data_IF_251271761279
#
_entry.id   IF_251271761279
#
_cell.length_a   1.000
_cell.length_b   1.000
_cell.length_c   1.000
_cell.angle_alpha   90.00
_cell.angle_beta   90.00
_cell.angle_gamma   90.00
#
_symmetry.space_group_name_H-M   'P 1'
#
loop_
_entity.id
_entity.type
_entity.pdbx_description
1 polymer ?
#
# COMPACT_ATOMS: atom_id res chain seq x y z
N UNK A 1 8.90 -28.43 -31.90
CA UNK A 1 8.22 -27.22 -31.07
C UNK A 1 8.02 -27.94 -29.05
N UNK A 2 9.42 -27.58 -28.68
CA UNK A 2 9.31 -28.03 -27.05
C UNK A 2 7.92 -27.32 -26.35
N UNK A 3 7.45 -28.75 -25.59
CA UNK A 3 6.35 -28.54 -25.00
C UNK A 3 6.70 -27.34 -23.74
N UNK A 4 6.35 -25.92 -23.69
CA UNK A 4 6.24 -25.05 -22.41
C UNK A 4 6.01 -26.01 -21.63
N UNK A 5 7.14 -26.35 -20.48
CA UNK A 5 6.47 -26.68 -19.09
C UNK A 5 5.51 -25.26 -18.67
N UNK A 6 4.30 -25.58 -18.13
CA UNK A 6 3.79 -24.65 -17.08
C UNK A 6 4.41 -24.11 -15.99
N UNK A 7 4.64 -22.47 -15.90
CA UNK A 7 5.55 -22.09 -15.08
C UNK A 7 4.82 -22.78 -13.46
N UNK A 8 5.25 -22.65 -12.26
CA UNK A 8 4.58 -22.88 -10.84
C UNK A 8 3.72 -21.82 -10.82
N UNK A 9 3.71 -20.77 -11.26
CA UNK A 9 2.97 -19.46 -11.28
C UNK A 9 1.59 -19.72 -11.41
N UNK A 10 1.55 -20.09 -13.58
CA UNK A 10 0.50 -20.59 -13.99
C UNK A 10 -0.39 -21.91 -13.19
N UNK A 11 0.64 -23.11 -12.65
CA UNK A 11 -0.17 -23.92 -11.64
C UNK A 11 -0.82 -23.30 -10.79
N UNK A 12 -0.86 -22.78 -9.47
CA UNK A 12 -1.39 -21.84 -8.72
C UNK A 12 -2.67 -21.44 -8.95
N UNK A 13 -2.92 -21.03 -10.48
CA UNK A 13 -4.29 -20.22 -10.87
C UNK A 13 -5.11 -21.51 -10.36
N UNK A 14 -4.68 -23.03 -10.47
CA UNK A 14 -5.74 -24.08 -10.01
C UNK A 14 -5.58 -24.59 -8.96
N UNK A 15 -5.38 -23.95 -7.78
CA UNK A 15 -5.17 -24.71 -6.80
C UNK A 15 -6.40 -23.55 -6.13
N UNK A 16 -6.89 -24.47 -5.69
CA UNK A 16 -8.31 -24.06 -4.93
C UNK A 16 -7.74 -23.73 -3.45
N UNK A 17 -6.57 -23.80 -2.98
CA UNK A 17 -5.94 -23.80 -1.80
C UNK A 17 -5.21 -22.32 -1.48
N UNK A 18 -5.21 -21.84 -2.75
CA UNK A 18 -4.58 -20.60 -2.97
C UNK A 18 -5.99 -19.81 -2.64
N UNK A 19 -5.14 -18.74 -1.90
CA UNK A 19 -6.33 -17.65 -0.73
C UNK A 19 -5.77 -16.58 -1.81
N UNK A 20 -5.98 -16.45 -3.03
CA UNK A 20 -6.07 -15.01 -4.25
C UNK A 20 -6.25 -15.57 -5.27
N UNK A 21 -6.16 -14.70 -6.38
CA UNK A 21 -6.26 -14.48 -7.58
C UNK A 21 -4.72 -14.46 -8.41
N UNK A 22 -4.86 -14.92 -9.33
CA UNK A 22 -3.59 -14.98 -10.15
C UNK A 22 -4.12 -14.22 -11.49
N UNK A 23 -3.74 -13.22 -12.19
CA UNK A 23 -4.04 -12.82 -13.33
C UNK A 23 -2.63 -12.85 -14.40
N UNK A 24 -2.67 -13.56 -15.38
CA UNK A 24 -1.26 -13.29 -16.33
C UNK A 24 -1.50 -12.63 -17.31
N UNK A 25 -0.71 -11.78 -18.13
CA UNK A 25 -0.12 -10.75 -18.82
C UNK A 25 -1.45 -9.81 -18.88
N UNK A 26 -1.81 -9.58 -17.24
CA UNK A 26 -2.02 -8.10 -16.65
C UNK A 26 -1.90 -6.93 -17.53
N UNK A 27 -2.67 -6.28 -18.16
CA UNK A 27 -2.38 -4.79 -18.12
C UNK A 27 -1.95 -4.18 -17.14
N UNK A 28 -1.42 -3.63 -17.01
CA UNK A 28 -0.83 -2.57 -15.68
C UNK A 28 -1.96 -0.89 -15.83
N UNK A 29 -2.23 -0.71 -16.93
CA UNK A 29 -2.84 0.44 -17.24
C UNK A 29 -4.23 0.32 -16.37
N UNK A 30 -4.33 -0.98 -15.83
CA UNK A 30 -5.96 -1.48 -15.42
C UNK A 30 -5.27 -0.81 -13.45
N UNK A 31 -4.43 -0.98 -13.47
CA UNK A 31 -3.57 -1.15 -12.04
C UNK A 31 -3.07 0.48 -11.60
N UNK A 32 -3.15 1.38 -12.70
CA UNK A 32 -1.76 2.25 -12.44
C UNK A 32 -3.53 3.49 -12.50
N UNK A 33 -3.38 5.00 -11.89
CA UNK A 33 -4.25 6.22 -11.67
C UNK A 33 -3.45 7.04 -12.81
N UNK A 34 -2.56 6.43 -13.50
CA UNK A 34 -2.60 6.61 -14.82
C UNK A 34 -3.10 6.79 -16.05
N UNK A 35 -3.54 5.26 -15.90
CA UNK A 35 -4.40 4.52 -17.06
C UNK A 35 -3.52 4.20 -18.01
N UNK A 36 -2.23 4.07 -17.95
CA UNK A 36 -1.16 3.58 -18.74
C UNK A 36 -0.02 2.39 -18.25
N UNK A 37 0.62 1.92 -18.89
CA UNK A 37 1.34 0.58 -18.93
C UNK A 37 0.85 -0.82 -19.37
N UNK A 38 1.89 -1.11 -20.26
CA UNK A 38 1.40 -2.93 -20.64
C UNK A 38 1.67 -3.55 -19.83
N UNK A 39 1.76 -5.38 -20.11
CA UNK A 39 1.05 -6.25 -19.12
C UNK A 39 2.55 -6.74 -18.37
N UNK A 40 2.05 -6.93 -17.07
CA UNK A 40 2.70 -7.49 -16.09
C UNK A 40 3.01 -9.34 -16.76
N UNK A 41 3.91 -9.86 -16.21
CA UNK A 41 3.75 -11.43 -16.45
C UNK A 41 2.55 -11.96 -15.62
N UNK A 42 2.94 -11.49 -14.44
CA UNK A 42 1.45 -12.10 -13.46
C UNK A 42 1.17 -10.91 -12.68
N UNK A 43 0.16 -10.70 -12.60
CA UNK A 43 -0.60 -9.47 -11.54
C UNK A 43 -1.46 -10.73 -10.39
N UNK A 44 -0.78 -10.69 -9.27
CA UNK A 44 -1.43 -11.54 -7.88
C UNK A 44 -2.10 -10.47 -6.75
N UNK A 45 -3.03 -11.27 -6.60
CA UNK A 45 -3.87 -10.72 -5.96
C UNK A 45 -3.63 -11.21 -4.20
N UNK A 46 -3.12 -11.37 -3.10
CA UNK A 46 -3.37 -12.28 -2.11
C UNK A 46 -3.86 -12.29 -0.85
N UNK A 47 -4.47 -12.98 0.10
CA UNK A 47 -5.18 -12.57 0.82
C UNK A 47 -4.91 -12.97 2.23
N UNK A 48 -3.83 -13.74 2.12
CA UNK A 48 -3.18 -13.78 3.89
C UNK A 48 -1.18 -14.33 3.38
N UNK A 49 -1.06 -14.39 5.00
CA UNK A 49 0.29 -14.76 4.82
C UNK A 49 1.09 -15.35 4.28
N UNK A 50 0.19 -16.60 4.49
CA UNK A 50 0.18 -18.28 3.57
C UNK A 50 0.32 -18.27 1.84
N UNK A 51 -0.29 -17.16 1.27
CA UNK A 51 -0.81 -16.70 -0.41
C UNK A 51 0.29 -16.12 0.00
N UNK A 52 0.81 -15.40 0.40
CA UNK A 52 2.33 -14.14 0.29
C UNK A 52 3.37 -14.63 0.16
N UNK A 53 3.64 -15.59 1.04
CA UNK A 53 4.66 -16.36 1.23
C UNK A 53 5.09 -17.89 0.05
N UNK A 54 4.12 -18.23 -0.33
CA UNK A 54 4.05 -19.19 -1.57
C UNK A 54 4.23 -18.42 -2.62
N UNK A 55 3.99 -17.13 -2.98
CA UNK A 55 4.10 -16.26 -4.01
C UNK A 55 5.34 -16.09 -4.53
N UNK A 56 5.76 -15.39 -3.11
CA UNK A 56 7.50 -15.46 -2.91
C UNK A 56 8.29 -16.67 -3.21
N UNK A 57 7.86 -17.87 -2.54
CA UNK A 57 8.99 -18.55 -3.16
C UNK A 57 8.60 -19.43 -4.66
N UNK A 58 7.55 -18.88 -5.07
CA UNK A 58 7.75 -19.52 -6.79
C UNK A 58 8.73 -18.60 -7.34
N UNK A 59 8.09 -17.25 -7.00
CA UNK A 59 9.61 -16.04 -7.65
C UNK A 59 11.02 -16.17 -7.33
N UNK A 60 11.23 -16.76 -6.38
CA UNK A 60 12.45 -17.09 -5.87
C UNK A 60 12.85 -18.44 -6.83
N UNK A 61 11.94 -19.60 -6.82
CA UNK A 61 12.24 -20.45 -7.59
C UNK A 61 12.48 -20.18 -8.85
N UNK A 62 11.52 -19.59 -9.67
CA UNK A 62 12.15 -19.24 -11.33
C UNK A 62 12.49 -18.11 -10.98
N UNK A 63 13.42 -17.60 -10.24
CA UNK A 63 14.38 -16.32 -10.86
C UNK A 63 13.60 -14.93 -10.67
N UNK A 64 11.95 -14.96 -10.64
CA UNK A 64 11.38 -13.69 -11.61
C UNK A 64 11.32 -12.82 -10.41
N UNK A 65 11.45 -11.87 -11.02
CA UNK A 65 11.44 -9.93 -10.21
C UNK A 65 9.62 -9.81 -9.81
N UNK A 66 9.95 -9.37 -8.79
CA UNK A 66 8.58 -9.05 -8.52
C UNK A 66 8.74 -7.59 -6.96
N UNK A 67 7.55 -6.90 -7.01
CA UNK A 67 7.07 -5.90 -6.60
C UNK A 67 5.70 -5.72 -5.75
N UNK A 68 5.60 -5.04 -4.95
CA UNK A 68 4.18 -4.80 -4.60
C UNK A 68 3.73 -3.66 -4.67
N UNK A 69 2.69 -3.71 -5.48
CA UNK A 69 2.03 -2.39 -5.95
C UNK A 69 0.40 -2.31 -5.03
N UNK A 70 -0.03 -1.45 -4.29
CA UNK A 70 -0.79 -0.47 -3.84
C UNK A 70 -1.92 -0.31 -5.05
N UNK A 71 -2.75 1.07 -4.83
CA UNK A 71 -3.55 1.12 -5.73
C UNK A 71 -2.60 1.71 -7.19
N UNK A 72 -1.66 1.89 -7.30
CA UNK A 72 -0.46 2.34 -8.41
C UNK A 72 -0.70 3.76 -8.63
N UNK A 73 -0.54 4.73 -7.61
CA UNK A 73 -1.04 6.14 -7.20
C UNK A 73 0.43 7.06 -7.40
N UNK A 74 1.27 6.03 -7.67
CA UNK A 74 3.10 6.46 -7.78
C UNK A 74 3.70 5.68 -8.35
N UNK A 75 2.67 4.94 -9.38
CA UNK A 75 3.66 4.03 -10.53
C UNK A 75 3.49 4.73 -12.05
N UNK A 76 4.85 4.28 -12.92
CA UNK A 76 4.53 4.76 -14.15
C UNK A 76 5.32 3.59 -14.64
N UNK A 77 4.67 2.73 -15.62
CA UNK A 77 4.47 1.34 -16.12
C UNK A 77 4.82 1.66 -17.64
N UNK A 78 6.14 0.99 -18.22
CA UNK A 78 6.27 1.09 -19.46
C UNK A 78 5.45 0.32 -20.49
N UNK A 79 5.36 0.88 -21.70
CA UNK A 79 4.37 0.11 -22.38
C UNK A 79 4.58 -1.36 -22.90
N UNK A 80 5.57 -1.78 -22.95
CA UNK A 80 5.98 -3.12 -23.22
C UNK A 80 6.01 -3.64 -21.92
N UNK A 81 5.46 -3.11 -20.60
CA UNK A 81 4.83 -3.83 -19.71
C UNK A 81 6.31 -4.02 -18.23
N UNK A 82 6.29 -5.57 -17.30
CA UNK A 82 6.59 -5.74 -16.64
C UNK A 82 6.99 -7.33 -16.82
N UNK A 83 8.33 -7.74 -16.84
CA UNK A 83 8.88 -9.20 -16.83
C UNK A 83 8.65 -10.15 -15.64
N UNK A 84 7.81 -9.46 -14.73
CA UNK A 84 7.92 -10.29 -12.79
C UNK A 84 6.71 -10.52 -12.42
N UNK A 85 6.41 -10.12 -11.31
CA UNK A 85 5.27 -10.56 -10.96
C UNK A 85 4.51 -9.05 -9.81
N UNK A 86 3.80 -8.88 -9.84
CA UNK A 86 2.92 -7.60 -9.55
C UNK A 86 2.26 -8.04 -8.28
N UNK A 87 2.41 -7.85 -7.03
CA UNK A 87 1.72 -8.14 -6.24
C UNK A 87 0.79 -7.43 -5.43
N UNK A 88 -0.06 -7.62 -5.37
CA UNK A 88 -0.99 -6.72 -3.97
C UNK A 88 -1.92 -7.20 -3.24
N UNK A 89 -1.98 -7.09 -2.18
CA UNK A 89 -2.40 -6.97 -1.10
C UNK A 89 -4.01 -6.57 -0.50
N UNK A 90 -4.36 -8.11 0.15
CA UNK A 90 -6.17 -8.17 -0.20
C UNK A 90 -6.33 -8.85 1.50
N UNK A 91 -7.66 -9.37 1.31
CA UNK A 91 -8.44 -10.52 2.72
C UNK A 91 -7.81 -9.69 3.65
N UNK A 92 -6.79 -10.35 4.49
CA UNK A 92 -6.43 -9.80 5.89
C UNK A 92 -5.86 -8.53 5.92
N UNK A 93 -4.99 -8.83 5.07
CA UNK A 93 -4.42 -7.31 4.73
C UNK A 93 -4.99 -6.00 4.51
N UNK A 94 -6.35 -6.04 4.61
CA UNK A 94 -7.57 -4.79 4.62
C UNK A 94 -8.71 -5.06 5.75
N UNK A 95 -8.43 -5.33 6.96
CA UNK A 95 -8.76 -5.95 8.17
C UNK A 95 -8.04 -4.52 9.15
N UNK A 96 -9.02 -3.78 9.79
CA UNK A 96 -8.79 -3.04 10.68
C UNK A 96 -9.42 -3.27 12.00
N UNK A 97 -8.62 -2.80 13.19
CA UNK A 97 -9.55 -2.76 14.98
C UNK A 97 -8.61 -1.34 15.25
N UNK A 98 -9.95 -1.12 16.36
CA UNK A 98 -9.45 0.20 16.83
C UNK A 98 -9.12 -0.16 18.73
N UNK A 99 -8.39 0.24 19.51
CA UNK A 99 -8.07 0.02 20.77
C UNK A 99 -8.58 1.03 21.43
N UNK A 100 -9.50 1.74 22.00
CA UNK A 100 -10.18 3.04 22.17
C UNK A 100 -9.16 3.24 23.79
N UNK A 101 -8.48 2.48 24.59
CA UNK A 101 -7.89 2.30 25.79
C UNK A 101 -6.67 3.35 25.27
N UNK A 102 -5.88 2.83 24.30
CA UNK A 102 -4.86 3.25 23.77
C UNK A 102 -4.75 4.58 22.88
N UNK A 103 -6.18 4.64 22.72
CA UNK A 103 -6.04 5.74 21.11
C UNK A 103 -5.70 5.16 19.72
N UNK A 104 -5.39 3.98 19.54
CA UNK A 104 -4.84 3.08 18.38
C UNK A 104 -6.03 3.21 17.56
N UNK A 105 -5.27 2.61 16.73
CA UNK A 105 -5.69 2.09 15.27
C UNK A 105 -4.95 0.83 14.82
N UNK A 106 -4.74 -0.33 14.74
CA UNK A 106 -3.95 -1.36 14.00
C UNK A 106 -4.68 -1.72 12.89
N UNK A 107 -4.20 -1.61 11.65
CA UNK A 107 -4.81 -1.70 10.25
C UNK A 107 -3.74 -2.49 9.13
N UNK A 108 -4.15 -3.13 8.18
CA UNK A 108 -3.64 -3.86 7.62
C UNK A 108 -3.47 -3.14 6.34
N UNK A 109 -2.03 -3.21 5.69
CA UNK A 109 -1.38 -2.43 5.07
C UNK A 109 -2.13 -2.07 2.88
N UNK A 110 -2.56 -3.07 2.89
CA UNK A 110 -3.76 -2.87 1.87
C UNK A 110 -4.56 -2.56 1.57
N UNK A 111 -4.95 -1.77 3.50
CA UNK A 111 -5.89 -0.89 2.69
C UNK A 111 -5.90 0.17 2.21
N UNK A 112 -7.31 0.93 1.85
CA UNK A 112 -7.20 2.04 1.09
C UNK A 112 -7.06 3.47 2.08
N UNK A 113 -5.91 4.24 1.97
CA UNK A 113 -5.88 5.54 2.95
C UNK A 113 -7.17 6.07 3.01
N UNK A 114 -7.91 6.17 2.20
CA UNK A 114 -8.94 6.95 2.28
C UNK A 114 -10.27 6.27 2.97
N UNK A 115 -10.13 4.95 2.95
CA UNK A 115 -10.91 4.25 3.76
C UNK A 115 -10.56 4.42 5.41
N UNK A 116 -9.40 4.17 5.52
CA UNK A 116 -8.71 4.20 6.63
C UNK A 116 -9.39 5.51 7.36
N UNK A 117 -8.91 6.88 6.63
CA UNK A 117 -8.94 8.41 7.10
C UNK A 117 -10.70 8.37 7.63
N UNK A 118 -11.80 7.67 7.08
CA UNK A 118 -13.00 8.04 7.22
C UNK A 118 -13.47 7.67 8.44
N UNK A 119 -12.78 6.01 8.66
CA UNK A 119 -12.85 5.31 9.32
C UNK A 119 -12.65 5.64 10.92
N UNK A 120 -11.42 6.45 11.17
CA UNK A 120 -10.64 7.08 11.96
C UNK A 120 -11.44 8.08 12.36
N UNK A 121 -11.68 8.82 11.31
CA UNK A 121 -13.34 9.90 11.75
C UNK A 121 -14.89 9.49 12.26
N UNK A 122 -15.02 8.46 11.46
CA UNK A 122 -16.23 7.69 11.85
C UNK A 122 -16.32 7.33 13.64
N UNK A 123 -15.07 7.20 14.09
CA UNK A 123 -14.88 6.64 15.46
C UNK A 123 -14.36 7.71 16.44
N UNK A 124 -14.23 9.01 16.14
CA UNK A 124 -14.16 10.13 16.41
C UNK A 124 -12.73 10.63 17.07
N UNK A 125 -11.68 10.45 16.18
CA UNK A 125 -10.64 10.10 16.63
C UNK A 125 -10.06 10.79 15.38
N UNK A 126 -8.76 11.91 15.66
CA UNK A 126 -7.82 13.07 14.86
C UNK A 126 -6.82 12.20 14.57
N UNK A 127 -5.93 13.00 13.67
CA UNK A 127 -4.38 12.18 13.49
C UNK A 127 -4.35 12.45 12.43
N UNK A 128 -5.33 11.73 11.37
CA UNK A 128 -5.28 11.43 10.04
C UNK A 128 -5.91 12.53 8.90
N UNK A 129 -6.07 13.48 9.17
CA UNK A 129 -6.38 14.34 8.73
C UNK A 129 -5.70 14.97 7.27
N UNK A 130 -4.67 14.94 7.36
CA UNK A 130 -3.18 15.20 6.74
C UNK A 130 -3.23 14.36 5.33
N UNK A 131 -3.72 13.06 5.53
CA UNK A 131 -3.88 12.27 4.09
C UNK A 131 -5.56 12.45 3.73
N UNK A 132 -6.14 13.26 3.99
CA UNK A 132 -7.65 13.42 3.39
C UNK A 132 -7.42 14.00 2.10
N UNK A 133 -8.01 12.95 0.74
CA UNK A 133 -7.57 12.89 -0.30
C UNK A 133 -6.62 12.62 -1.26
N UNK A 134 -5.77 11.70 0.04
CA UNK A 134 -4.46 11.33 -0.85
C UNK A 134 -5.08 9.64 -1.35
N UNK A 135 -4.42 9.74 -2.17
CA UNK A 135 -4.52 8.12 -3.21
C UNK A 135 -3.52 7.21 -2.45
N UNK A 136 -4.39 6.09 -2.84
CA UNK A 136 -3.06 4.79 -2.27
C UNK A 136 -3.72 4.08 -1.23
N UNK A 137 -2.52 2.97 -0.84
CA UNK A 137 -2.99 2.51 0.56
C UNK A 137 -1.84 2.84 1.48
N UNK A 138 -2.43 2.01 2.64
CA UNK A 138 -2.05 2.56 3.70
C UNK A 138 0.06 2.21 3.76
N UNK A 139 0.04 0.58 2.94
CA UNK A 139 1.55 0.30 2.89
C UNK A 139 2.19 1.19 2.29
N UNK A 140 2.15 1.85 0.81
CA UNK A 140 2.35 2.77 0.25
C UNK A 140 2.17 4.06 0.58
N UNK A 141 1.70 4.72 1.49
CA UNK A 141 1.50 5.82 2.63
C UNK A 141 2.85 5.68 3.34
N UNK A 142 3.01 4.52 3.98
CA UNK A 142 3.98 4.19 5.21
C UNK A 142 5.38 4.81 4.22
N UNK A 143 5.46 3.64 3.12
CA UNK A 143 6.66 3.68 2.32
C UNK A 143 7.10 4.67 1.82
N UNK A 144 6.33 5.59 1.31
CA UNK A 144 6.81 6.97 1.21
C UNK A 144 6.46 8.51 1.99
N UNK A 145 6.05 7.76 2.98
CA UNK A 145 5.93 8.73 3.89
C UNK A 145 5.21 10.11 3.85
N UNK A 146 4.20 9.44 3.46
CA UNK A 146 2.81 10.29 2.87
C UNK A 146 2.70 11.30 3.97
N UNK A 147 2.25 12.85 3.52
CA UNK A 147 2.07 13.39 4.34
C UNK A 147 2.42 15.44 3.93
N UNK A 148 1.99 16.06 5.27
CA UNK A 148 2.40 17.53 4.50
C UNK A 148 4.05 17.47 5.65
N UNK A 149 4.22 19.34 5.28
CA UNK A 149 5.61 19.68 6.14
C UNK A 149 5.15 19.21 7.81
N UNK A 150 3.29 19.93 7.97
CA UNK A 150 3.25 19.62 9.48
C UNK A 150 3.40 18.34 10.03
N UNK A 151 2.45 17.34 9.24
CA UNK A 151 2.26 15.99 10.02
C UNK A 151 2.41 14.85 8.35
N UNK A 152 2.74 13.63 8.88
CA UNK A 152 3.06 13.02 7.74
C UNK A 152 2.49 11.69 8.42
N UNK A 153 2.54 10.34 7.98
CA UNK A 153 2.19 9.12 8.44
C UNK A 153 3.32 8.16 9.49
N UNK A 154 4.54 8.71 9.07
CA UNK A 154 5.59 8.35 10.09
C UNK A 154 5.73 9.00 11.28
N UNK A 155 4.78 10.11 11.56
CA UNK A 155 4.43 10.48 13.26
C UNK A 155 3.73 10.03 13.89
N UNK A 156 2.86 9.21 13.41
CA UNK A 156 1.02 8.65 14.01
C UNK A 156 1.76 6.97 14.20
N UNK A 157 3.02 6.25 13.75
CA UNK A 157 3.40 5.16 13.56
C UNK A 157 3.85 4.77 14.83
N UNK A 158 3.35 3.81 15.76
CA UNK A 158 3.71 2.99 16.76
C UNK A 158 4.39 1.97 16.64
N UNK A 159 4.37 1.02 15.49
CA UNK A 159 5.06 -0.11 15.17
C UNK A 159 4.18 -0.32 13.37
N UNK A 160 5.17 -1.00 12.68
CA UNK A 160 4.91 -1.52 11.50
C UNK A 160 5.35 -3.13 11.69
N UNK A 161 4.55 -4.26 11.02
CA UNK A 161 4.90 -5.27 11.08
C UNK A 161 5.35 -5.98 9.64
N UNK A 162 6.31 -6.28 9.15
CA UNK A 162 6.42 -6.48 7.75
C UNK A 162 6.93 -8.25 7.42
N UNK A 163 6.65 -8.61 6.30
CA UNK A 163 6.74 -9.95 5.75
C UNK A 163 8.05 -10.14 5.29
N UNK A 164 8.90 -10.83 5.16
CA UNK A 164 10.25 -11.55 4.32
C UNK A 164 10.13 -12.83 4.18
N UNK A 165 10.28 -13.24 3.10
CA UNK A 165 10.31 -14.70 2.70
C UNK A 165 11.46 -15.49 3.58
N UNK A 166 12.86 -14.29 3.80
CA UNK A 166 13.76 -14.95 4.44
C UNK A 166 13.96 -15.12 6.05
N UNK A 167 13.16 -14.52 6.42
CA UNK A 167 13.34 -13.99 8.20
C UNK A 167 11.75 -14.65 8.59
N UNK A 168 11.17 -14.29 7.97
CA UNK A 168 9.06 -14.48 8.37
C UNK A 168 8.60 -13.09 8.72
N UNK A 169 8.02 -13.05 9.48
CA UNK A 169 7.30 -11.68 10.21
C UNK A 169 8.27 -10.85 11.15
N UNK A 170 8.34 -9.88 10.86
CA UNK A 170 9.47 -8.88 11.68
C UNK A 170 8.51 -7.67 12.38
N UNK A 171 8.50 -7.25 13.33
CA UNK A 171 8.01 -5.85 13.78
C UNK A 171 8.83 -4.83 14.37
N UNK A 172 8.80 -3.73 13.38
CA UNK A 172 9.37 -2.27 13.88
C UNK A 172 8.43 -1.49 14.97
N UNK A 173 9.04 -1.05 15.84
CA UNK A 173 9.03 -0.44 16.44
C UNK A 173 9.16 1.16 16.42
N UNK A 174 8.42 2.10 16.78
CA UNK A 174 8.70 3.54 15.91
C UNK A 174 10.36 4.18 16.16
N UNK A 175 10.99 3.63 16.82
CA UNK A 175 12.26 4.16 16.96
C UNK A 175 13.19 3.62 16.37
N UNK A 176 12.61 2.32 15.73
CA UNK A 176 13.34 1.61 14.70
C UNK A 176 13.42 2.36 13.63
N UNK A 177 12.68 3.30 13.60
CA UNK A 177 12.17 3.04 11.94
C UNK A 177 12.61 5.19 11.80
N UNK A 178 13.70 5.45 10.46
CA UNK A 178 13.47 6.72 10.49
C UNK A 178 12.43 7.22 9.13
N UNK A 179 12.23 8.09 9.20
CA UNK A 179 11.50 8.93 8.06
C UNK A 179 12.03 10.10 7.45
N UNK A 180 11.48 10.21 6.32
CA UNK A 180 12.38 11.46 6.01
C UNK A 180 11.45 11.92 4.36
N UNK A 181 11.71 12.79 3.94
CA UNK A 181 10.62 13.77 2.67
C UNK A 181 10.82 12.81 1.67
N UNK A 182 9.35 11.71 1.67
CA UNK A 182 9.23 10.59 0.85
C UNK A 182 10.49 9.51 0.71
N UNK A 183 10.78 9.23 2.01
CA UNK A 183 11.35 8.37 1.84
C UNK A 183 11.40 7.43 3.53
N UNK A 184 11.23 5.99 3.95
CA UNK A 184 11.09 5.48 5.19
C UNK A 184 12.32 4.25 5.30
N UNK A 185 12.81 4.05 6.11
CA UNK A 185 13.91 2.98 6.28
C UNK A 185 13.87 1.77 6.43
N UNK A 186 12.66 1.28 5.95
CA UNK A 186 11.87 -0.34 5.87
C UNK A 186 13.56 -0.90 5.04
N UNK A 187 13.40 -2.00 4.78
CA UNK A 187 14.28 -2.94 4.14
C UNK A 187 13.80 -3.26 3.11
N UNK A 188 14.54 -3.27 2.10
CA UNK A 188 13.40 -3.16 0.55
C UNK A 188 12.74 -4.69 0.04
N UNK A 189 13.63 -5.57 0.75
CA UNK A 189 12.49 -6.95 1.12
C UNK A 189 11.75 -6.93 1.49
N UNK A 190 11.39 -6.17 2.75
CA UNK A 190 10.42 -6.00 3.40
C UNK A 190 9.04 -5.59 2.91
N UNK A 191 8.12 -6.86 3.11
CA UNK A 191 6.72 -6.46 2.80
C UNK A 191 5.76 -5.96 3.66
N UNK A 192 5.45 -4.55 3.55
CA UNK A 192 4.25 -4.02 5.02
C UNK A 192 3.32 -4.67 4.91
N UNK A 193 2.63 -5.49 6.00
CA UNK A 193 1.68 -6.09 5.92
C UNK A 193 0.26 -5.61 7.31
N UNK A 194 0.96 -4.51 7.86
CA UNK A 194 0.15 -4.08 9.09
C UNK A 194 1.03 -3.14 9.69
N UNK A 195 -0.17 -2.37 10.29
CA UNK A 195 0.90 -0.84 10.96
C UNK A 195 -0.01 -0.57 12.23
N UNK A 196 0.43 -0.38 13.28
CA UNK A 196 0.03 0.51 14.71
C UNK A 196 -0.20 2.06 14.75
N UNK A 197 -1.31 2.39 14.40
CA UNK A 197 -1.09 3.51 14.34
C UNK A 197 -1.79 4.70 15.99
N UNK A 198 -0.80 5.96 16.08
CA UNK A 198 -1.78 6.31 17.25
C UNK A 198 -2.40 7.90 16.48
N UNK A 199 -3.71 7.46 17.44
CA UNK A 199 -5.05 8.67 17.26
C UNK A 199 -4.50 9.65 18.64
N UNK A 200 -5.76 10.84 18.04
CA UNK A 200 -6.09 11.46 19.14
C UNK A 200 -7.69 11.88 19.30
N UNK A 201 -8.55 11.62 20.42
CA UNK A 201 -9.46 12.26 20.97
C UNK A 201 -9.70 13.66 20.39
N UNK A 202 -10.58 13.78 19.57
CA UNK A 202 -11.07 15.37 19.09
C UNK A 202 -12.63 15.22 18.77
N UNK A 203 -13.21 16.88 18.81
CA UNK A 203 -14.82 17.03 18.64
C UNK A 203 -15.01 17.19 17.14
N UNK A 204 -15.79 15.60 16.83
CA UNK A 204 -16.49 15.66 15.17
C UNK A 204 -16.10 16.66 14.34
N UNK A 205 -16.61 18.09 14.78
CA UNK A 205 -16.90 19.23 14.32
C UNK A 205 -15.39 19.99 13.38
N UNK A 206 -14.52 19.65 14.24
CA UNK A 206 -13.15 20.28 14.62
C UNK A 206 -12.35 19.57 13.36
N UNK A 207 -12.17 17.79 13.83
CA UNK A 207 -11.92 16.84 12.53
C UNK A 207 -12.54 17.16 11.39
N UNK A 208 -14.04 17.27 10.91
CA UNK A 208 -14.59 17.69 9.31
C UNK A 208 -14.34 19.06 9.06
N UNK A 209 -13.88 20.31 9.73
CA UNK A 209 -13.59 21.36 9.06
C UNK A 209 -12.13 21.56 8.88
N UNK A 210 -11.11 20.44 9.74
CA UNK A 210 -10.15 20.64 8.90
C UNK A 210 -9.66 19.56 7.97
N UNK A 211 -10.34 18.47 8.00
CA UNK A 211 -10.61 17.61 6.76
C UNK A 211 -11.06 18.93 5.16
N UNK A 212 -12.25 19.39 5.54
CA UNK A 212 -13.06 19.85 4.67
C UNK A 212 -11.68 21.06 4.01
N UNK A 213 -10.84 21.82 5.08
CA UNK A 213 -10.19 22.50 4.75
C UNK A 213 -9.01 22.30 3.70
N UNK A 214 -8.42 21.00 4.09
CA UNK A 214 -7.21 20.79 3.63
C UNK A 214 -7.85 19.86 1.97
N UNK A 215 -8.76 19.26 2.01
CA UNK A 215 -9.66 19.15 0.57
C UNK A 215 -9.66 20.44 0.14
N UNK A 216 -10.18 21.21 0.20
CA UNK A 216 -10.64 22.25 -0.55
C UNK A 216 -9.18 22.73 -1.25
N UNK A 217 -7.80 22.86 -0.69
CA UNK A 217 -6.31 23.20 -0.78
C UNK A 217 -5.77 22.13 -1.78
N UNK A 218 -6.58 20.79 -1.61
CA UNK A 218 -6.03 20.08 -2.85
C UNK A 218 -6.89 20.52 -4.04
N UNK A 219 -7.97 20.42 -4.19
CA UNK A 219 -8.94 20.45 -5.28
C UNK A 219 -8.41 21.83 -5.68
N UNK A 220 -8.11 22.88 -5.14
CA UNK A 220 -7.55 24.26 -5.62
C UNK A 220 -5.97 24.65 -6.54
N UNK A 221 -5.40 23.36 -5.98
CA UNK A 221 -3.67 23.46 -6.14
C UNK A 221 -3.67 22.03 -7.09
N UNK A 222 -4.09 21.24 -7.52
CA UNK A 222 -4.53 19.75 -8.14
C UNK A 222 -5.11 19.87 -9.17
N UNK A 223 -4.70 19.22 -10.51
CA UNK A 223 -5.53 18.98 -12.27
C UNK A 223 -6.29 17.53 -11.25
N UNK A 224 -7.67 17.46 -10.30
CA UNK A 224 -8.04 15.97 -10.07
C UNK A 224 -8.51 15.27 -10.86
N UNK A 225 -9.18 16.29 -12.14
CA UNK A 225 -9.90 15.73 -13.61
C UNK A 225 -9.21 14.79 -14.24
N UNK A 226 -7.82 14.99 -14.20
CA UNK A 226 -7.21 13.87 -15.06
C UNK A 226 -6.41 12.96 -14.32
N UNK A 227 -6.00 11.58 -15.23
CA UNK A 227 -5.34 10.61 -14.53
C UNK A 227 -4.13 11.14 -14.00
N UNK A 228 -3.87 10.47 -13.05
CA UNK A 228 -2.49 11.20 -12.57
C UNK A 228 -1.62 10.10 -11.61
N UNK A 229 -0.67 10.44 -11.44
CA UNK A 229 0.20 9.40 -10.29
C UNK A 229 0.89 10.55 -9.02
N UNK A 230 0.62 11.83 -9.33
CA UNK A 230 1.27 12.55 -7.95
C UNK A 230 2.14 13.47 -9.09
N UNK A 231 2.96 13.92 -7.88
CA UNK A 231 4.26 14.65 -8.52
C UNK A 231 4.96 13.85 -8.53
N UNK A 232 5.74 14.19 -9.91
CA UNK A 232 6.29 13.17 -10.81
C UNK A 232 7.99 13.80 -10.16
N UNK A 233 8.15 15.31 -9.86
CA UNK A 233 9.55 15.41 -8.84
C UNK A 233 9.60 16.21 -7.84
N UNK A 234 10.49 15.84 -7.06
CA UNK A 234 10.28 16.54 -5.71
C UNK A 234 10.14 18.16 -6.02
N UNK A 235 9.64 18.79 -4.63
CA UNK A 235 9.80 19.67 -4.28
C UNK A 235 10.88 20.50 -4.23
N UNK A 236 11.81 21.65 -4.39
CA UNK A 236 12.81 22.32 -4.47
C UNK A 236 12.62 22.43 -2.84
N UNK A 237 13.94 22.66 -2.37
CA UNK A 237 14.30 22.48 -0.56
C UNK A 237 13.64 24.30 -0.49
#
# INVERSE_FOLDING_TARGET
MAARHASELELMRFDDEFEGTIRLDEPMARHTTYRIGGPARAFVEVNSIAALGAVLKVCANEQLPWFVAGKGSNLLVSDEGYDGVVITLAGDFRAWRFDDDLQHVVVGTGTMLSRLVQEVFHHGYSGMEFAVGTPGTVGGALVQNAGTRNDWMGSRVVSVTAYNAETGLKRYAAHDLSWGYRTSSFAPCDILVECELKLERAFSGNIHERMSSLLAKRKASQPLEYPSCGSVFRNPE
#
